data_IF_523709660413
#
_entry.id   IF_523709660413
#
_cell.length_a   1.000
_cell.length_b   1.000
_cell.length_c   1.000
_cell.angle_alpha   90.00
_cell.angle_beta   90.00
_cell.angle_gamma   90.00
#
_symmetry.space_group_name_H-M   'P 1'
#
loop_
_entity.id
_entity.type
_entity.pdbx_description
1 polymer ?
#
# COMPACT_ATOMS: atom_id res chain seq x y z
N UNK A 1 8.60 21.11 12.63
CA UNK A 1 7.89 20.86 12.84
C UNK A 1 7.54 19.89 11.53
N UNK A 2 6.57 18.88 11.88
CA UNK A 2 6.08 18.15 10.72
C UNK A 2 5.11 19.03 10.35
N UNK A 3 5.03 18.95 9.08
CA UNK A 3 3.25 19.72 8.35
C UNK A 3 2.90 18.38 7.86
N UNK A 4 1.35 18.77 8.78
CA UNK A 4 -0.10 17.65 7.75
C UNK A 4 -0.29 18.19 6.49
N UNK A 5 -0.11 17.32 5.74
CA UNK A 5 -0.02 17.03 4.19
C UNK A 5 -1.35 17.39 3.88
N UNK A 6 -2.40 16.91 4.58
CA UNK A 6 -3.98 16.43 4.38
C UNK A 6 -4.10 15.48 3.47
N UNK A 7 -3.49 14.65 3.40
CA UNK A 7 -3.35 12.92 2.36
C UNK A 7 -3.75 12.12 3.38
N UNK A 8 -4.42 10.74 2.69
CA UNK A 8 -4.59 9.70 2.88
C UNK A 8 -4.42 8.34 2.10
N UNK A 9 -3.86 7.40 2.62
CA UNK A 9 -4.03 6.36 1.63
C UNK A 9 -4.76 5.21 2.29
N UNK A 10 -5.31 5.18 1.48
CA UNK A 10 -6.50 3.74 1.78
C UNK A 10 -6.04 2.59 0.68
N UNK A 11 -5.12 1.31 2.06
CA UNK A 11 -4.83 0.10 1.22
C UNK A 11 -5.78 -0.98 1.73
N UNK A 12 -6.40 -1.58 0.32
CA UNK A 12 -7.19 -2.51 0.44
C UNK A 12 -6.35 -4.26 -0.32
N UNK A 13 -6.75 -5.17 0.03
CA UNK A 13 -6.14 -6.60 0.18
C UNK A 13 -7.56 -7.22 -0.84
N UNK A 14 -8.60 -6.13 -0.83
CA UNK A 14 -9.58 -7.11 -1.55
C UNK A 14 -9.60 -6.68 -3.15
N UNK A 15 -9.82 -7.22 -4.48
CA UNK A 15 -9.80 -9.09 -4.26
C UNK A 15 -8.29 -9.08 -3.90
N UNK A 16 -7.70 -9.76 -3.29
CA UNK A 16 -6.44 -10.26 -2.63
C UNK A 16 -6.21 -11.39 -4.18
N UNK A 17 -5.25 -11.13 -4.32
CA UNK A 17 -4.58 -11.72 -5.81
C UNK A 17 -3.81 -12.64 -5.58
N UNK A 18 -2.94 -13.64 -4.76
CA UNK A 18 -1.29 -14.29 -4.40
C UNK A 18 -0.88 -14.55 -5.88
N UNK A 19 0.00 -14.21 -6.36
CA UNK A 19 0.90 -14.84 -7.70
C UNK A 19 2.47 -15.51 -7.33
N UNK A 20 2.49 -15.94 -7.86
CA UNK A 20 3.75 -16.76 -7.73
C UNK A 20 4.95 -16.22 -8.91
N UNK A 21 5.63 -15.28 -8.19
CA UNK A 21 6.68 -14.23 -9.29
C UNK A 21 7.66 -14.65 -9.17
N UNK A 22 8.36 -15.37 -10.29
CA UNK A 22 9.90 -15.82 -10.33
C UNK A 22 10.64 -14.16 -10.83
N UNK A 23 11.44 -14.11 -9.58
CA UNK A 23 12.63 -12.64 -9.59
C UNK A 23 14.04 -14.24 -9.52
N UNK A 24 14.71 -13.48 -10.90
CA UNK A 24 16.20 -14.14 -11.18
C UNK A 24 15.29 -15.67 -10.77
N UNK A 25 16.75 -16.44 -9.73
CA UNK A 25 16.44 -18.20 -9.52
C UNK A 25 15.71 -18.19 -8.44
N UNK A 26 14.74 -17.36 -7.82
CA UNK A 26 13.88 -17.65 -6.99
C UNK A 26 12.80 -16.99 -6.91
N UNK A 27 11.21 -18.03 -6.73
CA UNK A 27 10.20 -17.38 -6.67
C UNK A 27 9.72 -16.94 -5.42
N UNK A 28 8.78 -15.98 -5.75
CA UNK A 28 8.85 -15.04 -4.42
C UNK A 28 6.87 -14.77 -4.86
N UNK A 29 6.26 -14.56 -3.56
CA UNK A 29 4.83 -14.78 -3.13
C UNK A 29 4.73 -13.39 -3.50
N UNK A 30 3.76 -12.49 -4.64
CA UNK A 30 3.20 -11.43 -4.93
C UNK A 30 1.41 -11.48 -4.53
N UNK A 31 1.16 -10.63 -3.73
CA UNK A 31 0.30 -9.93 -3.11
C UNK A 31 -0.31 -8.98 -3.54
N UNK A 32 -1.56 -9.17 -5.06
CA UNK A 32 -2.09 -7.76 -5.00
C UNK A 32 -3.25 -7.19 -4.59
N UNK A 33 -3.62 -6.18 -4.36
CA UNK A 33 -4.33 -5.43 -3.76
C UNK A 33 -4.81 -3.86 -4.55
N UNK A 34 -5.29 -2.73 -4.09
CA UNK A 34 -5.52 -1.52 -4.43
C UNK A 34 -5.55 -0.54 -3.49
N UNK A 35 -4.41 0.53 -4.17
CA UNK A 35 -4.02 1.77 -3.14
C UNK A 35 -5.29 2.85 -3.42
N UNK A 36 -5.63 3.68 -2.41
CA UNK A 36 -6.48 4.66 -3.16
C UNK A 36 -5.70 5.61 -2.43
N UNK A 37 -5.25 6.99 -2.85
CA UNK A 37 -4.93 8.05 -2.64
C UNK A 37 -5.33 8.85 -2.40
N UNK A 38 -6.33 9.64 -1.60
CA UNK A 38 -7.38 10.43 -1.14
C UNK A 38 -6.76 12.14 -0.65
N UNK A 39 -7.29 13.02 -1.63
CA UNK A 39 -6.67 14.50 -0.68
C UNK A 39 -8.08 14.63 -0.04
N UNK A 40 -7.29 14.64 1.48
CA UNK A 40 -8.06 14.91 2.87
C UNK A 40 -7.61 13.98 3.61
N UNK A 41 -7.93 14.50 5.13
CA UNK A 41 -7.60 13.10 6.06
C UNK A 41 -8.67 12.87 6.42
N UNK A 42 -8.93 11.17 6.09
CA UNK A 42 -10.41 10.69 6.39
C UNK A 42 -10.26 9.92 8.13
N UNK A 43 -11.15 10.09 8.79
CA UNK A 43 -11.76 9.39 9.90
C UNK A 43 -11.91 7.81 9.41
N UNK A 44 -12.45 7.59 8.42
CA UNK A 44 -12.65 6.10 8.00
C UNK A 44 -12.70 6.32 6.67
N UNK A 45 -12.85 4.77 6.85
CA UNK A 45 -13.19 4.31 5.09
C UNK A 45 -13.19 3.04 4.86
N UNK A 46 -14.58 2.52 4.37
CA UNK A 46 -14.88 0.89 4.40
C UNK A 46 -15.47 0.50 3.39
N UNK A 47 -16.06 -0.42 3.11
CA UNK A 47 -16.84 -1.36 2.06
C UNK A 47 -17.84 -1.05 2.42
N UNK A 48 -18.92 -1.21 1.69
CA UNK A 48 -20.15 -1.69 1.84
C UNK A 48 -20.76 -3.11 2.53
N UNK A 49 -21.14 -3.51 3.75
CA UNK A 49 -21.70 -4.44 4.32
C UNK A 49 -22.77 -4.64 3.39
N UNK A 50 -22.78 -5.68 2.94
CA UNK A 50 -23.89 -6.09 2.20
C UNK A 50 -25.52 -5.82 3.19
N UNK A 51 -26.07 -4.98 3.24
CA UNK A 51 -27.52 -4.36 4.06
C UNK A 51 -26.96 -2.73 3.81
N UNK A 52 -28.46 -2.13 3.99
CA UNK A 52 -29.06 -0.53 3.65
C UNK A 52 -28.34 0.26 4.67
N UNK A 53 -27.08 0.28 4.22
CA UNK A 53 -26.40 1.29 5.74
C UNK A 53 -26.94 2.72 4.71
N UNK A 54 -27.54 3.74 5.82
CA UNK A 54 -27.81 5.14 5.90
C UNK A 54 -26.22 5.84 4.90
N UNK A 55 -26.68 6.54 4.00
CA UNK A 55 -25.90 7.31 3.49
C UNK A 55 -25.14 7.97 4.80
N UNK A 56 -23.82 8.18 5.20
CA UNK A 56 -23.17 9.00 5.75
C UNK A 56 -22.21 9.79 5.02
N UNK A 57 -22.38 11.16 5.20
CA UNK A 57 -21.79 12.42 4.78
C UNK A 57 -20.53 11.98 4.12
N UNK A 58 -20.15 11.42 3.19
CA UNK A 58 -18.76 10.94 2.30
C UNK A 58 -18.70 11.03 1.00
N UNK A 59 -17.69 10.36 0.27
CA UNK A 59 -17.64 10.75 -1.02
C UNK A 59 -17.55 8.89 -1.15
N UNK A 60 -18.38 8.62 -2.08
CA UNK A 60 -18.30 7.25 -2.76
C UNK A 60 -17.30 6.88 -3.89
N UNK A 61 -17.08 5.66 -4.09
CA UNK A 61 -15.64 5.37 -5.33
C UNK A 61 -16.41 3.77 -5.17
N UNK A 62 -16.81 3.52 -6.41
CA UNK A 62 -17.10 1.90 -7.06
C UNK A 62 -15.75 1.24 -7.16
N UNK A 63 -15.68 0.12 -6.78
CA UNK A 63 -14.17 -0.52 -6.71
C UNK A 63 -14.58 -2.05 -7.47
N UNK A 64 -14.16 -2.55 -8.32
CA UNK A 64 -14.29 -3.72 -9.19
C UNK A 64 -13.28 -4.81 -8.39
N UNK A 65 -14.16 -5.46 -7.88
CA UNK A 65 -13.54 -6.84 -7.65
C UNK A 65 -13.82 -8.01 -8.29
N UNK A 66 -13.44 -9.15 -7.44
CA UNK A 66 -13.37 -10.61 -8.28
C UNK A 66 -14.74 -10.71 -8.02
N UNK A 67 -15.39 -10.46 -6.78
CA UNK A 67 -16.70 -10.76 -6.29
C UNK A 67 -17.88 -9.91 -7.04
N UNK A 68 -17.13 -8.82 -7.61
CA UNK A 68 -18.22 -7.63 -8.45
C UNK A 68 -17.61 -6.72 -8.26
N UNK A 69 -18.58 -5.59 -8.69
CA UNK A 69 -18.80 -4.13 -7.80
C UNK A 69 -18.81 -4.01 -6.34
N UNK A 70 -17.98 -3.31 -5.69
CA UNK A 70 -18.30 -2.71 -4.48
C UNK A 70 -18.21 -1.51 -4.36
N UNK A 71 -18.59 -0.60 -3.13
CA UNK A 71 -18.63 0.72 -2.97
C UNK A 71 -17.66 1.04 -1.67
N UNK A 72 -16.85 2.10 -2.19
CA UNK A 72 -15.74 2.22 -0.65
C UNK A 72 -16.27 3.51 -0.48
N UNK A 73 -16.69 3.73 1.12
CA UNK A 73 -17.21 4.87 1.68
C UNK A 73 -16.05 5.63 1.99
N UNK A 74 -15.95 6.74 1.99
CA UNK A 74 -14.49 7.34 2.65
C UNK A 74 -14.92 8.40 2.97
N UNK A 75 -15.24 8.74 4.56
CA UNK A 75 -15.68 9.90 5.51
C UNK A 75 -14.41 11.00 5.68
N UNK A 76 -14.29 12.06 5.48
CA UNK A 76 -13.84 12.71 6.01
C UNK A 76 -13.84 13.40 7.55
N UNK A 77 -12.51 13.62 8.24
CA UNK A 77 -12.19 14.15 9.54
C UNK A 77 -12.77 15.46 9.52
N UNK A 78 -12.58 16.61 9.07
CA UNK A 78 -13.03 17.41 8.53
C UNK A 78 -13.18 18.45 7.10
N UNK A 79 -13.94 18.89 7.11
CA UNK A 79 -14.21 19.29 5.69
C UNK A 79 -14.65 18.58 4.03
N UNK A 80 -14.03 18.60 2.88
CA UNK A 80 -14.52 17.91 1.30
C UNK A 80 -13.36 16.91 1.29
N UNK A 81 -13.68 16.11 1.05
CA UNK A 81 -12.68 14.99 0.00
C UNK A 81 -12.16 15.50 -1.15
N UNK A 82 -10.99 15.86 -1.34
CA UNK A 82 -10.73 16.33 -3.20
C UNK A 82 -10.68 15.20 -3.82
N UNK A 83 -9.60 15.18 -4.43
CA UNK A 83 -8.81 14.28 -5.79
C UNK A 83 -9.40 12.74 -4.79
N UNK A 84 -10.01 11.84 -5.62
CA UNK A 84 -9.02 10.44 -5.50
C UNK A 84 -8.49 9.51 -6.53
N UNK A 85 -7.40 9.24 -6.44
CA UNK A 85 -6.64 8.14 -7.11
C UNK A 85 -6.57 6.76 -7.05
N UNK A 86 -6.36 5.77 -7.77
CA UNK A 86 -6.69 4.71 -7.84
C UNK A 86 -5.17 4.14 -8.56
N UNK A 87 -4.30 3.55 -7.81
CA UNK A 87 -3.22 2.24 -8.30
C UNK A 87 -3.92 1.13 -7.50
N UNK A 88 -3.08 -0.05 -8.05
CA UNK A 88 -2.78 -0.64 -8.03
C UNK A 88 -1.90 -1.35 -6.63
N UNK A 89 -1.85 -1.71 -5.54
CA UNK A 89 -0.78 -1.98 -4.47
C UNK A 89 -0.07 -3.26 -4.80
N UNK A 90 1.20 -3.58 -4.51
CA UNK A 90 1.72 -4.63 -4.24
C UNK A 90 2.67 -4.83 -2.76
N UNK A 91 2.73 -6.11 -2.27
CA UNK A 91 2.73 -6.43 -0.91
C UNK A 91 3.23 -7.89 -1.78
N UNK A 92 4.89 -7.97 -0.52
CA UNK A 92 4.82 -9.64 -0.61
C UNK A 92 4.48 -10.70 0.32
N UNK A 93 3.86 -11.61 -0.42
CA UNK A 93 3.47 -12.88 0.64
C UNK A 93 4.41 -13.60 1.56
N UNK A 94 4.16 -14.46 2.23
CA UNK A 94 5.21 -15.59 2.50
C UNK A 94 5.89 -15.69 3.78
N UNK A 95 5.15 -14.87 5.28
CA UNK A 95 6.04 -14.97 6.16
C UNK A 95 6.82 -13.74 6.15
N UNK A 96 6.51 -12.69 5.31
CA UNK A 96 6.57 -11.07 5.91
C UNK A 96 5.69 -10.49 6.60
N UNK A 97 6.18 -9.29 7.61
CA UNK A 97 5.15 -8.52 8.60
C UNK A 97 4.34 -7.87 7.58
N UNK A 98 2.62 -8.19 7.57
CA UNK A 98 1.81 -6.78 6.88
C UNK A 98 0.95 -6.44 8.23
N UNK A 99 0.92 -5.07 7.70
CA UNK A 99 -0.31 -4.40 8.32
C UNK A 99 -1.22 -4.90 8.76
N UNK A 100 -1.65 -5.03 10.38
CA UNK A 100 -3.10 -5.50 10.48
C UNK A 100 -4.09 -4.16 9.91
N UNK A 101 -5.41 -4.93 9.33
CA UNK A 101 -6.36 -4.00 9.33
C UNK A 101 -6.76 -3.03 10.59
N UNK A 102 -7.05 -1.66 10.49
CA UNK A 102 -7.35 -0.91 11.01
C UNK A 102 -8.75 -0.74 11.85
N UNK A 103 -8.51 -0.46 13.12
CA UNK A 103 -10.15 -0.66 14.25
C UNK A 103 -10.45 0.77 14.51
N UNK A 104 -11.41 0.62 15.28
CA UNK A 104 -11.90 1.89 16.36
C UNK A 104 -11.23 2.31 16.80
N UNK A 105 -10.33 1.56 17.62
CA UNK A 105 -9.21 1.66 18.72
C UNK A 105 -7.73 2.40 17.66
N UNK A 106 -7.33 2.17 16.74
CA UNK A 106 -6.59 2.58 15.87
C UNK A 106 -6.65 2.52 14.41
N UNK A 107 -7.66 4.07 14.12
CA UNK A 107 -8.40 4.17 13.03
C UNK A 107 -7.43 4.59 11.80
N UNK A 108 -6.35 5.00 11.94
CA UNK A 108 -4.64 4.59 10.76
C UNK A 108 -3.44 4.73 11.51
N UNK A 109 -2.82 4.38 10.92
CA UNK A 109 -1.22 4.26 10.91
C UNK A 109 -0.52 5.93 10.22
N UNK A 110 -0.40 6.92 11.20
CA UNK A 110 0.72 7.76 10.65
C UNK A 110 1.50 7.29 9.97
N UNK A 111 1.74 7.80 8.99
CA UNK A 111 3.07 8.08 7.65
C UNK A 111 3.24 9.67 7.84
N UNK A 112 4.91 9.43 7.55
CA UNK A 112 5.61 10.34 7.64
C UNK A 112 6.73 10.11 6.42
N UNK A 113 6.90 10.95 5.68
CA UNK A 113 7.80 11.26 4.21
C UNK A 113 9.37 11.31 5.19
N UNK A 114 10.00 10.19 4.16
CA UNK A 114 11.43 10.13 4.38
C UNK A 114 12.25 10.12 2.93
N UNK A 115 14.01 9.96 2.75
CA UNK A 115 14.36 9.35 1.95
C UNK A 115 14.94 8.54 2.91
N UNK A 116 14.89 7.39 2.18
CA UNK A 116 15.07 5.81 2.61
C UNK A 116 16.58 5.57 2.10
N UNK A 117 17.54 5.81 2.81
CA UNK A 117 18.95 5.36 1.72
C UNK A 117 18.95 4.13 1.17
N UNK A 118 18.76 3.13 2.59
CA UNK A 118 18.63 1.09 2.00
C UNK A 118 17.76 1.03 0.87
N UNK A 119 16.70 1.36 0.44
CA UNK A 119 16.04 1.50 -0.60
C UNK A 119 16.78 2.32 -1.87
N UNK A 120 16.89 3.56 -1.80
CA UNK A 120 18.07 4.30 -2.45
C UNK A 120 19.51 3.54 -3.30
N UNK A 121 20.05 2.98 -2.48
CA UNK A 121 21.35 2.06 -2.25
C UNK A 121 20.93 0.84 -3.00
N UNK A 122 19.70 0.00 -2.78
CA UNK A 122 19.24 -1.28 -3.34
C UNK A 122 19.27 -1.19 -5.18
N UNK A 123 18.43 0.18 -5.08
CA UNK A 123 18.09 0.38 -6.49
C UNK A 123 19.39 0.51 -7.23
N UNK A 124 20.33 1.50 -6.84
CA UNK A 124 21.82 1.55 -7.62
C UNK A 124 22.48 0.30 -7.38
N UNK A 125 22.22 -0.68 -6.51
CA UNK A 125 22.61 -1.62 -6.21
C UNK A 125 22.37 -2.69 -7.38
N UNK A 126 20.98 -2.98 -7.70
CA UNK A 126 20.15 -3.76 -8.57
C UNK A 126 20.74 -2.76 -10.02
N UNK A 127 21.11 -1.94 -10.41
CA UNK A 127 21.72 -1.59 -11.59
C UNK A 127 19.92 -0.51 -12.64
N UNK A 128 19.04 -0.62 -11.23
CA UNK A 128 18.27 0.89 -12.16
C UNK A 128 18.95 1.69 -11.50
N UNK A 129 18.76 2.43 -12.71
CA UNK A 129 19.08 4.04 -12.87
C UNK A 129 18.32 4.97 -12.54
N UNK A 130 17.03 4.45 -12.93
CA UNK A 130 16.14 5.45 -13.12
C UNK A 130 15.03 5.31 -11.74
N UNK A 131 15.30 6.01 -10.99
CA UNK A 131 14.36 5.70 -9.34
C UNK A 131 14.12 7.05 -8.27
N UNK A 132 12.59 7.33 -7.80
CA UNK A 132 12.70 8.39 -7.25
C UNK A 132 13.85 8.59 -5.76
N UNK A 133 15.21 8.28 -6.19
CA UNK A 133 16.04 8.70 -5.22
C UNK A 133 15.77 7.81 -3.76
N UNK A 134 14.98 7.24 -3.53
CA UNK A 134 14.20 6.85 -2.19
C UNK A 134 13.44 7.16 -1.63
N UNK A 135 12.51 8.49 -2.28
CA UNK A 135 11.48 8.84 -1.55
C UNK A 135 10.42 7.68 -1.32
N UNK A 136 9.96 7.89 -0.12
CA UNK A 136 9.18 6.74 0.75
C UNK A 136 8.40 7.43 1.59
N UNK A 137 7.19 6.78 2.33
CA UNK A 137 6.42 6.83 3.25
C UNK A 137 7.34 5.96 4.64
N UNK A 138 7.34 6.44 5.71
CA UNK A 138 7.71 5.30 6.67
C UNK A 138 5.85 5.00 7.67
N UNK A 139 5.82 4.04 7.75
CA UNK A 139 4.69 4.00 8.52
C UNK A 139 4.98 3.93 10.14
N UNK A 140 4.91 4.54 10.82
CA UNK A 140 4.84 4.60 12.05
C UNK A 140 3.65 4.22 13.32
N UNK A 141 4.41 4.05 14.44
CA UNK A 141 3.17 3.35 15.13
C UNK A 141 2.55 2.21 15.61
N UNK A 142 2.87 1.45 14.39
CA UNK A 142 2.62 -0.24 14.15
C UNK A 142 2.96 -1.24 15.02
N UNK A 143 1.88 -2.29 15.49
CA UNK A 143 2.24 -3.10 16.58
C UNK A 143 3.36 -4.11 16.21
N UNK A 144 3.53 -4.53 14.81
CA UNK A 144 4.58 -5.08 14.00
C UNK A 144 6.38 -5.42 14.27
N UNK A 145 6.22 -6.51 15.00
CA UNK A 145 7.94 -6.57 15.08
C UNK A 145 8.22 -7.48 14.24
N UNK A 146 9.83 -7.79 14.44
CA UNK A 146 10.53 -8.66 13.55
C UNK A 146 10.55 -9.88 14.74
N UNK A 147 11.26 -10.95 14.36
CA UNK A 147 11.91 -12.00 15.12
C UNK A 147 12.71 -11.30 16.64
N UNK A 148 13.66 -10.33 16.04
CA UNK A 148 14.37 -10.04 17.40
C UNK A 148 13.95 -9.12 17.86
N UNK A 149 12.41 -8.77 17.63
CA UNK A 149 11.85 -7.97 18.90
C UNK A 149 11.59 -6.55 18.12
N UNK A 150 12.39 -5.93 16.84
CA UNK A 150 12.66 -4.97 16.46
C UNK A 150 11.59 -4.40 15.63
N UNK A 151 11.30 -3.02 15.74
CA UNK A 151 10.30 -2.97 15.06
C UNK A 151 10.68 -3.18 13.43
N UNK A 152 9.68 -3.60 12.66
CA UNK A 152 9.25 -4.04 11.26
C UNK A 152 9.50 -1.70 10.38
N UNK A 153 10.67 -2.53 9.76
CA UNK A 153 10.35 -0.96 8.61
C UNK A 153 9.55 -1.15 7.84
N UNK A 154 8.25 -0.26 7.70
CA UNK A 154 7.44 -0.92 7.07
C UNK A 154 7.66 0.23 6.21
N UNK A 155 7.65 0.24 5.15
CA UNK A 155 7.44 1.40 4.19
C UNK A 155 6.18 1.44 2.82
N UNK A 156 5.81 2.60 2.34
CA UNK A 156 5.51 2.36 1.29
C UNK A 156 6.12 3.54 0.33
N UNK A 157 6.52 2.74 -0.74
CA UNK A 157 7.52 3.28 -1.43
C UNK A 157 8.20 2.22 -2.90
N UNK A 158 8.53 2.68 -4.04
CA UNK A 158 8.33 2.42 -5.39
C UNK A 158 9.30 0.83 -5.66
N UNK A 159 8.53 -0.04 -5.67
CA UNK A 159 9.10 -1.28 -6.73
C UNK A 159 8.79 -1.62 -7.92
N UNK A 160 9.64 -2.19 -8.93
CA UNK A 160 9.23 -2.23 -10.21
C UNK A 160 8.49 -4.07 -10.02
N UNK A 161 9.13 -4.88 -9.25
CA UNK A 161 8.53 -5.65 -8.99
C UNK A 161 8.34 -6.45 -7.25
N UNK A 162 7.71 -7.91 -6.78
CA UNK A 162 8.04 -8.00 -5.29
C UNK A 162 9.01 -8.48 -4.76
N UNK A 163 9.86 -8.70 -5.84
CA UNK A 163 11.66 -9.01 -5.44
C UNK A 163 12.21 -7.71 -4.28
N UNK A 164 11.72 -6.89 -4.55
CA UNK A 164 12.24 -5.25 -4.12
C UNK A 164 11.10 -5.19 -2.36
N UNK A 165 10.43 -5.88 -2.40
CA UNK A 165 9.39 -5.65 -0.99
C UNK A 165 10.23 -6.69 0.25
N UNK A 166 9.92 -6.46 1.13
CA UNK A 166 10.30 -6.88 2.11
C UNK A 166 9.15 -6.62 3.61
N UNK A 167 7.36 -6.66 3.18
CA UNK A 167 6.51 -6.22 4.35
C UNK A 167 6.56 -4.95 3.60
N UNK A 168 7.12 -4.14 2.27
CA UNK A 168 6.92 -3.13 2.60
C UNK A 168 5.56 -2.96 1.01
N UNK A 169 5.02 -1.81 1.16
CA UNK A 169 3.85 -1.41 -0.01
C UNK A 169 4.24 -0.98 -1.50
N UNK A 170 4.32 -1.27 -2.33
CA UNK A 170 4.73 -0.29 -3.64
C UNK A 170 3.15 0.21 -4.00
N UNK A 171 2.67 1.27 -4.56
CA UNK A 171 1.87 1.44 -5.91
C UNK A 171 2.79 1.53 -7.02
N UNK A 172 1.31 1.11 -7.99
CA UNK A 172 1.81 1.42 -9.80
C UNK A 172 0.69 0.72 -10.12
N UNK A 173 0.91 0.60 -11.51
CA UNK A 173 -0.20 0.24 -12.56
C UNK A 173 0.56 -1.38 -12.94
N UNK A 174 -0.41 -2.54 -12.21
CA UNK A 174 -0.20 -4.01 -12.67
C UNK A 174 0.20 -4.24 -14.00
N UNK A 175 1.29 -4.63 -14.63
CA UNK A 175 1.60 -5.10 -15.43
C UNK A 175 1.88 -6.59 -15.57
N UNK A 176 1.24 -7.13 -16.51
CA UNK A 176 1.37 -9.14 -15.68
C UNK A 176 1.49 -9.24 -14.17
N UNK A 177 2.40 -9.15 -13.95
CA UNK A 177 3.31 -9.77 -12.83
C UNK A 177 4.52 -8.74 -11.99
N UNK A 178 4.21 -7.69 -12.65
CA UNK A 178 5.23 -6.67 -11.87
C UNK A 178 4.38 -5.38 -12.09
N UNK A 179 5.07 -3.92 -11.80
CA UNK A 179 4.72 -2.68 -12.16
C UNK A 179 5.68 -2.11 -12.77
N UNK A 180 7.03 -2.33 -12.86
CA UNK A 180 7.98 -1.99 -14.10
C UNK A 180 8.09 -0.39 -13.34
N UNK A 181 8.55 0.27 -14.17
CA UNK A 181 8.63 2.27 -14.03
C UNK A 181 6.88 2.69 -13.89
N UNK A 182 5.85 2.07 -13.34
CA UNK A 182 4.75 2.41 -13.43
C UNK A 182 4.72 2.56 -11.62
N UNK A 183 5.60 1.79 -10.77
CA UNK A 183 5.44 2.19 -9.76
C UNK A 183 6.32 3.65 -9.23
N UNK A 184 7.31 4.12 -9.89
CA UNK A 184 7.57 5.16 -9.68
C UNK A 184 7.11 6.37 -9.99
N UNK A 185 6.57 6.23 -11.18
CA UNK A 185 5.46 7.14 -11.68
C UNK A 185 4.31 6.95 -10.65
N UNK A 186 3.44 6.24 -10.07
CA UNK A 186 2.82 6.05 -8.91
C UNK A 186 2.95 6.88 -7.60
N UNK A 187 4.75 6.86 -7.17
CA UNK A 187 5.17 7.42 -6.20
C UNK A 187 5.27 8.70 -6.54
N UNK A 188 5.54 9.09 -7.74
CA UNK A 188 5.64 10.90 -8.09
C UNK A 188 4.34 11.26 -8.08
N UNK A 189 3.39 10.78 -8.61
CA UNK A 189 1.84 11.29 -8.35
C UNK A 189 1.46 11.60 -6.92
N UNK A 190 1.84 10.48 -6.36
CA UNK A 190 1.04 10.47 -4.70
C UNK A 190 2.27 11.66 -4.21
N UNK A 191 3.38 11.81 -4.43
CA UNK A 191 3.90 13.47 -3.99
C UNK A 191 3.61 14.61 -4.51
N UNK A 192 3.22 14.69 -5.95
CA UNK A 192 2.18 15.72 -6.33
C UNK A 192 0.91 16.04 -6.14
N UNK A 193 0.62 15.32 -5.28
CA UNK A 193 -0.85 15.44 -4.92
C UNK A 193 -0.80 15.75 -3.31
N UNK A 194 0.71 15.65 -3.24
CA UNK A 194 0.92 16.80 -1.44
C UNK A 194 1.64 17.90 -1.82
N UNK A 195 1.66 18.21 -2.64
CA UNK A 195 2.29 19.77 -3.31
C UNK A 195 3.19 19.65 -3.30
N UNK A 196 4.45 18.00 -3.76
CA UNK A 196 5.73 17.86 -3.67
C UNK A 196 6.67 17.02 -2.80
N UNK A 197 7.15 16.50 -2.96
CA UNK A 197 8.26 16.06 -1.49
C UNK A 197 8.42 16.92 -0.73
N UNK A 198 8.80 16.58 0.27
CA UNK A 198 9.81 17.19 0.99
C UNK A 198 9.64 15.96 2.22
N UNK A 199 10.64 16.32 3.10
CA UNK A 199 11.04 15.24 4.11
C UNK A 199 10.13 15.30 5.62
N UNK A 200 9.66 15.06 6.23
CA UNK A 200 8.92 15.07 7.12
C UNK A 200 7.47 15.70 7.83
N UNK A 201 7.15 15.58 5.91
CA UNK A 201 6.06 15.40 6.21
C UNK A 201 4.84 14.53 6.68
N UNK A 202 3.52 14.75 7.39
CA UNK A 202 2.77 13.46 7.79
C UNK A 202 1.55 13.35 6.47
N UNK A 203 0.82 12.03 6.69
CA UNK A 203 0.04 11.37 5.84
C UNK A 203 -0.54 10.47 7.05
N UNK A 204 -1.43 9.78 6.49
CA UNK A 204 -2.30 8.82 7.09
C UNK A 204 -2.04 7.60 6.20
N UNK A 205 -2.81 6.54 6.60
CA UNK A 205 -2.53 5.32 6.06
C UNK A 205 -3.58 4.16 6.70
N UNK A 206 -4.96 4.01 6.32
CA UNK A 206 -5.71 2.87 6.36
C UNK A 206 -5.88 1.69 5.82
N UNK A 207 -5.97 0.63 6.32
CA UNK A 207 -6.01 -0.43 6.30
C UNK A 207 -6.85 -1.31 6.39
N UNK A 208 -7.66 -1.96 5.18
CA UNK A 208 -9.12 -2.13 5.04
C UNK A 208 -9.42 -3.45 5.22
N UNK A 209 -8.41 -4.34 5.28
CA UNK A 209 -8.70 -5.94 5.24
C UNK A 209 -7.51 -6.54 6.28
N UNK A 210 -8.26 -7.36 6.87
CA UNK A 210 -6.39 -8.44 7.28
C UNK A 210 -6.85 -9.51 6.07
N UNK A 211 -5.95 -9.20 5.18
CA UNK A 211 -5.66 -10.32 4.46
C UNK A 211 -5.33 -11.24 5.25
N UNK A 212 -6.23 -12.29 4.58
CA UNK A 212 -6.37 -13.63 4.72
C UNK A 212 -4.89 -14.05 5.60
N UNK A 213 -5.16 -14.32 6.56
CA UNK A 213 -3.30 -14.65 7.44
C UNK A 213 -2.42 -16.10 6.43
N UNK A 214 -3.47 -17.20 5.89
CA UNK A 214 -3.72 -18.12 4.95
C UNK A 214 -3.58 -18.14 3.47
N UNK A 215 -3.93 -17.14 2.66
CA UNK A 215 -4.05 -16.55 2.10
C UNK A 215 -2.82 -15.66 1.51
N UNK A 216 -2.26 -15.19 2.63
CA UNK A 216 -0.57 -14.79 2.80
C UNK A 216 0.19 -15.59 2.81
N UNK A 217 -0.01 -16.63 3.46
CA UNK A 217 0.96 -17.84 3.75
C UNK A 217 1.15 -18.53 2.47
N UNK A 218 0.15 -18.99 1.81
CA UNK A 218 0.50 -20.28 0.48
C UNK A 218 0.51 -19.17 -0.51
N UNK A 219 1.34 -19.35 -1.26
CA UNK A 219 1.77 -19.42 -2.83
C UNK A 219 1.59 -21.20 -3.30
N UNK A 220 0.94 -21.25 -3.87
CA UNK A 220 0.99 -22.70 -4.28
C UNK A 220 2.01 -22.87 -5.33
N UNK A 221 3.11 -24.27 -4.57
CA UNK A 221 4.07 -24.46 -4.88
C UNK A 221 3.96 -24.57 -6.82
N UNK A 222 4.55 -23.99 -7.57
CA UNK A 222 4.66 -24.35 -9.39
C UNK A 222 4.68 -25.24 -8.77
N UNK A 223 3.65 -26.06 -10.00
CA UNK A 223 3.77 -27.59 -10.31
C UNK A 223 5.14 -27.52 -10.98
N UNK A 224 5.93 -28.74 -10.14
CA UNK A 224 7.24 -28.88 -11.15
C UNK A 224 6.82 -29.61 -12.46
N UNK A 225 6.79 -29.14 -13.01
CA UNK A 225 6.66 -28.91 -14.66
C UNK A 225 7.89 -30.54 -14.95
N UNK A 226 7.30 -31.52 -14.93
CA UNK A 226 7.54 -32.82 -15.59
C UNK A 226 8.18 -32.28 -17.03
#
# INVERSE_FOLDING_TARGET
>A
MATDTNITLVLTRFPLAVSCVKTGKTTKDACWGRLFVVAGNLASARFDRAGPDRATDGKTVEVTTRAGKRTLHLVAERGEIGAVREFDSLERAGGFVHLEANTDAVPYYPLKTEINFRVRDSFEAGGVKDHNGGRCFRVLKHPNKRSDGVMAGILVHEAPHVGWLTGCIAPGKRQSDRFGDSSRRAMNEIFQMMGGFAADKLARLIVLDKGEKDALKACPKPDRAV
#
